data_IF_368695836294
#
_entry.id   IF_368695836294
#
_cell.length_a   1.000
_cell.length_b   1.000
_cell.length_c   1.000
_cell.angle_alpha   90.00
_cell.angle_beta   90.00
_cell.angle_gamma   90.00
#
_symmetry.space_group_name_H-M   'P 1'
#
loop_
_entity.id
_entity.type
_entity.pdbx_description
1 polymer ?
#
# COMPACT_ATOMS: atom_id res chain seq x y z
N UNK A 1 -13.33 -15.55 12.92
CA UNK A 1 -14.10 -14.59 11.77
C UNK A 1 -12.64 -15.03 10.67
N UNK A 2 -13.59 -15.47 9.61
CA UNK A 2 -12.96 -15.86 8.61
C UNK A 2 -12.52 -15.09 7.50
N UNK A 3 -11.40 -14.74 6.74
CA UNK A 3 -10.78 -13.69 5.80
C UNK A 3 -12.09 -13.39 4.97
N UNK A 4 -13.14 -14.17 4.37
CA UNK A 4 -14.28 -14.39 3.30
C UNK A 4 -15.21 -12.97 3.74
N UNK A 5 -15.21 -12.70 4.80
CA UNK A 5 -16.36 -11.45 4.77
C UNK A 5 -16.19 -9.66 4.84
N UNK A 6 -14.79 -9.69 4.72
CA UNK A 6 -14.60 -8.39 4.63
C UNK A 6 -14.80 -7.74 2.81
N UNK A 7 -14.65 -8.97 2.17
CA UNK A 7 -15.20 -9.16 1.06
C UNK A 7 -16.59 -8.38 -0.10
N UNK A 8 -17.66 -8.42 1.39
CA UNK A 8 -18.60 -7.98 1.10
C UNK A 8 -18.97 -6.77 0.99
N UNK A 9 -18.50 -5.86 1.66
CA UNK A 9 -18.56 -4.26 2.23
C UNK A 9 -17.45 -3.38 1.30
N UNK A 10 -16.84 -3.96 0.22
CA UNK A 10 -15.41 -3.59 -0.37
C UNK A 10 -16.02 -3.43 -1.69
N UNK A 11 -17.19 -2.27 -2.44
CA UNK A 11 -17.13 -2.19 -3.55
C UNK A 11 -15.75 -1.64 -4.55
N UNK A 12 -15.01 -1.69 -4.16
CA UNK A 12 -13.53 -1.29 -4.38
C UNK A 12 -13.21 -2.39 -5.19
N UNK A 13 -13.04 -3.92 -5.07
CA UNK A 13 -13.00 -5.10 -6.04
C UNK A 13 -13.12 -5.21 -7.16
N UNK A 14 -14.30 -5.33 -6.94
CA UNK A 14 -15.52 -5.64 -8.33
C UNK A 14 -15.31 -4.20 -9.32
N UNK A 15 -15.10 -3.30 -9.04
CA UNK A 15 -15.44 -2.33 -9.93
C UNK A 15 -14.28 -2.00 -10.59
N UNK A 16 -12.91 -1.70 -9.98
CA UNK A 16 -11.34 -1.07 -9.90
C UNK A 16 -10.64 -2.33 -10.72
N UNK A 17 -10.64 -3.60 -10.21
CA UNK A 17 -10.21 -4.37 -11.09
C UNK A 17 -10.37 -4.55 -12.81
N UNK A 18 -11.71 -3.39 -13.42
CA UNK A 18 -11.91 -3.61 -14.48
C UNK A 18 -11.08 -2.01 -14.79
N UNK A 19 -10.63 -1.28 -14.21
CA UNK A 19 -9.99 0.13 -14.69
C UNK A 19 -8.50 -0.05 -14.35
N UNK A 20 -7.94 -0.76 -13.59
CA UNK A 20 -6.66 -1.28 -13.63
C UNK A 20 -6.31 -2.27 -14.77
N UNK A 21 -7.03 -2.86 -15.35
CA UNK A 21 -6.67 -3.95 -16.83
C UNK A 21 -6.45 -2.94 -17.80
N UNK A 22 -7.01 -1.05 -18.10
CA UNK A 22 -6.78 -0.76 -19.42
C UNK A 22 -5.54 0.41 -19.05
N UNK A 23 -4.21 0.36 -18.20
CA UNK A 23 -2.80 0.78 -18.10
C UNK A 23 -1.96 -0.30 -18.18
N UNK A 24 -0.92 0.00 -19.42
CA UNK A 24 -0.19 -1.12 -19.97
C UNK A 24 0.85 -1.45 -18.61
N UNK A 25 1.40 -2.52 -18.73
CA UNK A 25 2.21 -3.62 -17.94
C UNK A 25 2.99 -2.18 -17.34
N UNK A 26 3.09 -1.98 -15.83
CA UNK A 26 3.73 -1.15 -14.99
C UNK A 26 5.23 -1.74 -14.79
N UNK A 27 5.87 -1.35 -15.78
CA UNK A 27 7.06 -1.71 -15.63
C UNK A 27 7.72 -1.34 -14.11
N UNK A 28 8.34 -2.22 -13.62
CA UNK A 28 8.80 -1.96 -11.84
C UNK A 28 8.46 -1.15 -11.01
N UNK A 29 7.30 -0.45 -10.31
CA UNK A 29 7.67 0.16 -9.80
C UNK A 29 8.54 0.66 -8.47
N UNK A 30 9.06 1.47 -8.89
CA UNK A 30 10.49 2.03 -7.87
C UNK A 30 9.71 3.63 -7.78
N UNK A 31 9.06 3.97 -6.18
CA UNK A 31 8.65 5.19 -6.14
C UNK A 31 7.83 4.94 -4.55
N UNK A 32 7.24 6.36 -4.46
CA UNK A 32 5.96 6.47 -3.46
C UNK A 32 5.14 5.39 -3.04
N UNK A 33 4.68 5.17 -2.37
CA UNK A 33 3.69 4.33 -2.10
C UNK A 33 2.05 4.78 -2.93
N UNK A 34 1.70 5.94 -2.55
CA UNK A 34 0.95 7.10 -3.08
C UNK A 34 0.73 7.12 -4.75
N UNK A 35 1.66 6.09 -5.85
CA UNK A 35 2.16 6.33 -6.84
C UNK A 35 1.85 4.87 -7.13
N UNK A 36 2.26 4.00 -6.28
CA UNK A 36 2.03 2.38 -6.65
C UNK A 36 0.52 2.25 -7.16
N UNK A 37 0.72 1.96 -8.63
CA UNK A 37 -0.47 1.83 -8.64
C UNK A 37 -0.87 -0.12 -9.52
N UNK A 38 -0.41 -0.84 -8.92
CA UNK A 38 -0.41 -2.24 -8.86
C UNK A 38 -0.67 -2.94 -7.71
N UNK A 39 -1.31 -3.95 -7.39
CA UNK A 39 -1.85 -4.48 -6.02
C UNK A 39 -0.84 -5.35 -6.11
N UNK A 40 -0.70 -5.83 -4.98
CA UNK A 40 0.28 -7.46 -4.46
C UNK A 40 1.05 -7.15 -3.47
N UNK A 41 2.53 -7.96 -3.54
CA UNK A 41 3.62 -7.74 -2.86
C UNK A 41 4.52 -6.52 -3.66
N UNK A 42 4.96 -5.71 -2.23
CA UNK A 42 6.07 -4.84 -2.41
C UNK A 42 7.08 -4.91 -1.29
N UNK A 43 8.48 -4.41 -1.62
CA UNK A 43 9.28 -4.25 -0.81
C UNK A 43 9.15 -2.64 -0.27
N UNK A 44 9.46 -2.50 1.16
CA UNK A 44 9.36 -1.55 1.83
C UNK A 44 11.06 -0.45 1.51
N UNK A 45 11.79 0.46 0.57
CA UNK A 45 13.03 0.61 0.54
C UNK A 45 12.87 1.60 1.32
N UNK A 46 12.73 2.67 1.45
CA UNK A 46 13.05 3.94 2.21
C UNK A 46 11.18 4.32 2.98
N UNK A 47 11.79 5.38 4.11
CA UNK A 47 10.86 5.77 4.67
C UNK A 47 11.71 7.42 4.55
N UNK A 48 11.19 7.87 4.37
CA UNK A 48 11.32 9.71 4.07
C UNK A 48 10.24 9.97 5.34
N UNK A 49 10.91 11.66 5.55
CA UNK A 49 9.74 12.21 6.90
C UNK A 49 11.49 13.27 7.85
N UNK A 50 10.25 13.49 8.82
CA UNK A 50 10.87 13.69 9.58
C UNK A 50 11.17 12.73 10.81
N UNK A 51 12.16 12.72 11.89
CA UNK A 51 12.27 12.26 13.31
C UNK A 51 10.85 11.38 13.49
N UNK A 52 10.01 12.33 14.09
CA UNK A 52 8.32 11.96 14.50
C UNK A 52 7.68 11.11 13.32
N UNK A 53 7.71 11.33 12.53
CA UNK A 53 7.17 10.63 10.78
C UNK A 53 7.58 9.10 10.87
N UNK A 54 8.95 8.81 10.91
CA UNK A 54 9.74 8.04 11.14
C UNK A 54 9.64 7.26 12.50
N UNK A 55 9.57 7.73 13.09
CA UNK A 55 9.19 6.79 14.34
C UNK A 55 7.64 6.14 14.62
N UNK A 56 6.87 6.71 14.05
CA UNK A 56 5.22 6.79 13.82
C UNK A 56 5.06 5.83 12.97
N UNK A 57 5.79 5.39 11.69
CA UNK A 57 6.18 4.89 10.88
C UNK A 57 6.41 3.23 11.23
N UNK A 58 7.57 3.27 12.12
CA UNK A 58 8.45 2.14 12.77
C UNK A 58 7.54 1.93 13.89
N UNK A 59 6.73 2.29 14.70
CA UNK A 59 5.76 1.51 15.67
C UNK A 59 4.74 1.25 15.07
N UNK A 60 4.33 1.41 13.89
CA UNK A 60 3.30 0.94 12.88
C UNK A 60 3.49 -0.74 12.05
N UNK A 61 5.05 -1.11 12.56
CA UNK A 61 5.76 -2.08 11.31
C UNK A 61 6.01 -1.69 10.23
N UNK A 62 6.46 -0.42 9.93
CA UNK A 62 6.69 0.34 8.58
C UNK A 62 8.18 0.24 9.04
N UNK A 63 8.92 -0.90 8.03
CA UNK A 63 10.59 -0.71 8.25
C UNK A 63 11.20 -0.90 6.26
N UNK A 64 12.23 -0.34 6.69
CA UNK A 64 13.30 -0.79 5.30
C UNK A 64 13.55 -2.15 5.10
N UNK A 65 13.35 -3.08 4.50
CA UNK A 65 13.69 -4.10 3.96
C UNK A 65 12.76 -5.34 3.93
N UNK A 66 11.40 -4.74 4.53
CA UNK A 66 10.45 -5.85 5.00
C UNK A 66 9.05 -5.74 3.68
N UNK A 67 8.78 -6.83 3.52
CA UNK A 67 7.86 -7.08 2.60
C UNK A 67 5.98 -6.52 2.87
N UNK A 68 5.28 -5.94 2.15
CA UNK A 68 3.85 -5.43 2.49
C UNK A 68 3.08 -6.44 1.59
N UNK A 69 1.94 -6.25 1.26
CA UNK A 69 0.77 -6.15 0.19
C UNK A 69 -0.05 -5.32 0.20
N UNK A 70 0.24 -4.39 -0.53
CA UNK A 70 -0.94 -3.44 -1.53
C UNK A 70 -2.23 -3.86 -1.47
N UNK A 71 -3.45 -3.92 -0.77
CA UNK A 71 -4.63 -4.36 -0.91
C UNK A 71 -5.39 -3.38 -1.89
N UNK A 72 -5.13 -1.60 -1.42
CA UNK A 72 -5.99 -0.94 -2.52
C UNK A 72 -4.97 -0.05 -2.76
N UNK A 73 -4.59 0.43 -3.82
CA UNK A 73 -3.86 1.58 -3.89
C UNK A 73 -4.65 3.06 -3.91
N UNK A 74 -6.12 3.31 -3.45
CA UNK A 74 -6.60 4.65 -3.31
C UNK A 74 -7.72 4.11 -3.07
N UNK A 75 -8.24 4.44 -1.83
CA UNK A 75 -10.14 4.90 -1.79
C UNK A 75 -9.71 6.60 -0.99
N UNK A 76 -10.43 7.45 -2.16
CA UNK A 76 -9.59 8.80 -1.51
C UNK A 76 -8.57 9.26 -1.38
N UNK A 77 -8.32 9.92 -0.25
CA UNK A 77 -7.14 9.98 0.08
C UNK A 77 -6.40 8.79 1.12
N UNK A 78 -6.57 7.75 0.71
CA UNK A 78 -5.68 6.47 1.35
C UNK A 78 -5.60 5.07 1.00
N UNK A 79 -4.60 4.35 1.20
CA UNK A 79 -4.19 3.21 0.95
C UNK A 79 -4.37 2.28 2.13
N UNK A 80 -4.61 0.78 1.80
CA UNK A 80 -4.61 -0.12 2.44
C UNK A 80 -3.75 -1.02 1.94
N UNK A 81 -2.49 -0.90 3.18
CA UNK A 81 -1.40 -2.62 3.54
C UNK A 81 -1.61 -3.24 4.32
N UNK A 82 -0.79 -4.21 4.24
CA UNK A 82 -1.07 -5.33 5.29
C UNK A 82 0.55 -5.68 5.46
N UNK A 83 0.88 -5.57 6.61
CA UNK A 83 2.36 -5.96 7.26
C UNK A 83 2.07 -6.77 8.24
N UNK A 84 2.88 -7.86 8.56
CA UNK A 84 3.07 -8.38 9.40
C UNK A 84 1.68 -9.50 10.02
N UNK A 85 0.92 -9.56 9.18
CA UNK A 85 -0.61 -10.07 9.25
C UNK A 85 -1.55 -9.59 9.88
N UNK A 86 -1.05 -8.01 9.94
CA UNK A 86 -1.99 -6.49 9.84
C UNK A 86 -2.95 -5.79 9.13
N UNK A 87 -3.64 -4.95 9.06
CA UNK A 87 -3.98 -4.24 7.75
C UNK A 87 -3.40 -2.71 8.76
N UNK A 88 -2.88 -1.82 7.69
CA UNK A 88 -2.81 -0.26 7.61
C UNK A 88 -3.69 0.36 7.18
N UNK A 89 -4.56 1.43 7.67
CA UNK A 89 -4.93 2.33 6.61
C UNK A 89 -3.60 3.91 6.61
N UNK A 90 -3.21 3.70 5.32
CA UNK A 90 -1.97 4.87 5.45
C UNK A 90 -3.27 6.23 4.54
N UNK A 91 -2.63 7.15 5.47
CA UNK A 91 -3.18 8.75 4.60
C UNK A 91 -2.00 8.75 3.48
N UNK A 92 -2.71 9.93 2.19
CA UNK A 92 -1.98 10.20 1.14
C UNK A 92 -0.40 10.86 1.65
N UNK A 93 0.05 11.33 2.92
CA UNK A 93 1.20 11.94 3.46
C UNK A 93 2.33 10.87 4.12
N UNK A 94 1.60 10.19 4.58
CA UNK A 94 2.23 9.15 5.02
C UNK A 94 3.00 8.19 3.74
N UNK A 95 1.45 7.82 3.01
CA UNK A 95 2.51 7.10 1.10
C UNK A 95 2.93 7.58 0.96
N UNK A 96 2.71 9.07 0.56
CA UNK A 96 4.24 9.64 0.23
C UNK A 96 5.61 9.69 0.12
N UNK A 97 5.31 9.23 2.05
CA UNK A 97 6.72 9.54 2.48
C UNK A 97 7.49 7.77 3.03
N UNK A 98 6.73 6.89 2.12
CA UNK A 98 7.27 5.59 2.42
C UNK A 98 7.52 5.25 0.48
N UNK A 99 8.96 4.75 0.29
CA UNK A 99 9.49 4.80 -0.90
C UNK A 99 9.32 2.93 -1.06
N UNK A 100 8.60 2.36 -2.03
CA UNK A 100 8.30 0.75 -2.26
C UNK A 100 9.04 0.30 -3.70
N UNK A 101 9.75 -1.16 -3.99
CA UNK A 101 9.80 -1.59 -5.20
C UNK A 101 8.28 -2.80 -5.42
N UNK A 102 8.10 -3.32 -6.75
CA UNK A 102 7.17 -3.91 -6.79
C UNK A 102 7.52 -5.12 -7.15
N UNK A 103 8.01 -6.77 -6.12
CA UNK A 103 8.66 -7.73 -6.50
C UNK A 103 8.04 -8.79 -7.09
#
# INVERSE_FOLDING_TARGET
>A
MTFRDINKKCNCLAKKIRQCRKGGKCLKHHGPLSEACELGKLKICKLTGDRRECAKMASLGLLPGQEAELLCTRNGSQCLLKIHGGTLSLDESTSNNIIVESI
#
